data_IF_035125699058
#
_entry.id   IF_035125699058
#
_cell.length_a   1.000
_cell.length_b   1.000
_cell.length_c   1.000
_cell.angle_alpha   90.00
_cell.angle_beta   90.00
_cell.angle_gamma   90.00
#
_symmetry.space_group_name_H-M   'P 1'
#
loop_
_entity.id
_entity.type
_entity.pdbx_description
1 polymer ?
#
# COMPACT_ATOMS: atom_id res chain seq x y z
N UNK A 1 42.00 19.73 38.75
CA UNK A 1 42.17 18.27 39.44
C UNK A 1 40.89 17.92 39.46
N UNK A 2 40.58 16.93 37.90
CA UNK A 2 40.36 15.74 38.73
C UNK A 2 39.91 14.71 39.76
N UNK A 3 39.02 14.14 39.38
CA UNK A 3 38.83 12.53 39.64
C UNK A 3 37.45 12.58 40.53
N UNK A 4 36.32 11.91 40.69
CA UNK A 4 36.64 10.50 39.92
C UNK A 4 34.22 10.30 39.58
N UNK A 5 34.61 9.56 39.42
CA UNK A 5 33.21 8.93 38.67
C UNK A 5 33.28 7.79 37.77
N UNK A 6 34.04 6.88 37.79
CA UNK A 6 33.91 5.56 36.50
C UNK A 6 33.23 4.65 36.69
N UNK A 7 32.66 4.11 36.01
CA UNK A 7 31.83 2.82 35.93
C UNK A 7 30.55 2.55 36.40
N UNK A 8 29.63 2.48 35.11
CA UNK A 8 28.90 0.90 35.16
C UNK A 8 28.17 1.43 33.57
N UNK A 9 28.34 1.13 32.72
CA UNK A 9 27.50 0.14 31.52
C UNK A 9 28.20 -0.87 30.61
N UNK A 10 27.72 -2.24 30.93
CA UNK A 10 28.44 -3.11 30.35
C UNK A 10 28.26 -3.19 28.60
N UNK A 11 29.09 -3.44 28.05
CA UNK A 11 29.03 -3.82 26.74
C UNK A 11 27.92 -4.76 26.32
N UNK A 12 27.19 -4.24 25.82
CA UNK A 12 26.06 -5.34 24.46
C UNK A 12 26.62 -5.21 23.49
N UNK A 13 27.37 -6.07 22.64
CA UNK A 13 27.59 -6.30 21.64
C UNK A 13 27.03 -6.99 20.99
N UNK A 14 26.24 -6.32 19.89
CA UNK A 14 24.99 -7.66 18.93
C UNK A 14 26.19 -8.22 18.04
N UNK A 15 26.47 -9.61 17.74
CA UNK A 15 27.00 -9.71 16.73
C UNK A 15 26.53 -9.81 15.47
N UNK A 16 27.05 -8.74 14.32
CA UNK A 16 26.55 -8.81 13.06
C UNK A 16 26.75 -10.20 12.27
N UNK A 17 25.65 -10.83 12.30
CA UNK A 17 25.58 -12.20 11.58
C UNK A 17 25.32 -11.91 10.02
N UNK A 18 26.80 -12.93 9.44
CA UNK A 18 26.72 -12.37 7.91
C UNK A 18 25.75 -13.07 7.15
N UNK A 19 25.20 -12.60 5.98
CA UNK A 19 24.18 -13.15 4.93
C UNK A 19 24.74 -14.19 4.23
N UNK A 20 26.01 -15.20 4.47
CA UNK A 20 26.47 -15.70 3.64
C UNK A 20 26.63 -17.23 4.40
N UNK A 21 26.09 -17.40 5.65
CA UNK A 21 25.39 -18.53 6.46
C UNK A 21 24.17 -19.09 6.21
N UNK A 22 23.19 -18.60 5.89
CA UNK A 22 22.06 -19.34 6.03
C UNK A 22 21.76 -19.79 4.29
N UNK A 23 22.02 -19.89 3.49
CA UNK A 23 22.56 -20.94 2.35
C UNK A 23 23.48 -21.84 2.33
N UNK A 24 23.74 -22.32 3.03
CA UNK A 24 24.74 -23.68 3.26
C UNK A 24 23.77 -24.82 3.88
N UNK A 25 22.75 -24.98 4.66
CA UNK A 25 22.14 -25.85 4.99
C UNK A 25 21.17 -26.50 4.52
N UNK A 26 21.17 -26.45 3.23
CA UNK A 26 19.81 -26.77 2.17
C UNK A 26 20.55 -28.03 1.04
N UNK A 27 21.73 -28.36 1.47
CA UNK A 27 22.47 -29.34 0.55
C UNK A 27 23.45 -29.87 1.06
N UNK A 28 23.06 -30.75 1.80
CA UNK A 28 23.85 -31.99 1.97
C UNK A 28 22.85 -33.15 2.59
N UNK A 29 22.30 -34.09 1.87
CA UNK A 29 21.48 -35.24 2.42
C UNK A 29 21.13 -36.13 1.23
N UNK A 30 21.96 -36.47 0.22
CA UNK A 30 21.92 -37.58 -0.45
C UNK A 30 23.32 -38.10 -1.11
N UNK A 31 23.33 -39.31 -1.16
CA UNK A 31 24.07 -40.10 -1.85
C UNK A 31 25.09 -40.10 -0.06
N UNK A 32 25.23 -41.40 0.44
CA UNK A 32 25.60 -43.22 -0.32
C UNK A 32 25.53 -44.28 0.27
N UNK A 33 24.68 -45.02 0.13
CA UNK A 33 24.56 -46.39 0.43
C UNK A 33 24.18 -47.29 -1.02
N UNK A 34 24.84 -47.45 -2.07
CA UNK A 34 25.79 -48.47 -2.10
C UNK A 34 24.79 -50.03 -1.80
N UNK A 35 24.33 -50.98 -2.17
CA UNK A 35 24.65 -51.83 -3.64
C UNK A 35 23.36 -52.61 -4.71
N UNK A 36 23.55 -53.11 -5.78
CA UNK A 36 23.22 -54.13 -6.36
C UNK A 36 21.62 -53.93 -6.78
N UNK A 37 21.18 -53.59 -7.88
CA UNK A 37 21.31 -54.92 -9.59
C UNK A 37 20.66 -56.08 -9.10
N UNK A 38 18.92 -56.13 -9.86
CA UNK A 38 19.02 -56.75 -10.88
C UNK A 38 17.40 -56.56 -11.27
N UNK A 39 16.99 -56.25 -12.44
CA UNK A 39 16.20 -56.64 -13.52
C UNK A 39 14.88 -57.03 -13.25
N UNK A 40 14.10 -56.08 -14.35
CA UNK A 40 12.85 -56.56 -14.90
C UNK A 40 12.34 -57.69 -15.52
N UNK A 41 11.02 -58.51 -14.58
CA UNK A 41 10.23 -59.57 -15.46
C UNK A 41 8.56 -58.97 -14.10
N UNK A 42 7.54 -58.61 -15.04
CA UNK A 42 6.48 -58.94 -14.27
C UNK A 42 5.96 -60.28 -14.28
N UNK A 43 6.03 -61.33 -13.23
CA UNK A 43 5.28 -62.28 -13.30
C UNK A 43 4.09 -62.09 -12.81
N UNK A 44 2.84 -62.11 -13.57
CA UNK A 44 1.73 -62.94 -13.22
C UNK A 44 1.69 -64.40 -12.42
N UNK A 45 1.18 -63.70 -11.22
CA UNK A 45 0.65 -64.90 -10.30
C UNK A 45 -0.35 -64.59 -9.32
N UNK A 46 -1.56 -65.41 -9.78
CA UNK A 46 -2.76 -65.13 -9.05
C UNK A 46 -2.48 -65.84 -7.43
N UNK A 47 -2.52 -65.27 -6.66
CA UNK A 47 -2.71 -66.50 -5.33
C UNK A 47 -3.72 -65.86 -4.37
N UNK A 48 -4.76 -65.49 -4.11
CA UNK A 48 -5.83 -65.22 -3.02
C UNK A 48 -5.27 -65.61 -1.69
N UNK A 49 -4.62 -64.51 -0.86
CA UNK A 49 -4.34 -64.98 1.08
C UNK A 49 -5.23 -63.95 1.34
N UNK A 50 -6.47 -64.53 1.12
CA UNK A 50 -7.90 -64.37 2.70
C UNK A 50 -7.22 -65.06 3.52
N UNK A 51 -6.47 -64.17 4.70
CA UNK A 51 -6.29 -64.54 6.03
C UNK A 51 -7.47 -64.79 6.96
N UNK A 52 -8.02 -66.22 6.67
CA UNK A 52 -8.42 -67.35 7.50
C UNK A 52 -8.03 -67.40 8.47
N UNK A 53 -8.72 -66.47 9.47
CA UNK A 53 -8.85 -66.61 11.33
C UNK A 53 -9.63 -67.90 11.32
N UNK A 54 -8.63 -69.38 11.65
CA UNK A 54 -8.72 -70.25 11.83
C UNK A 54 -9.65 -70.59 13.57
N UNK A 55 -10.89 -71.39 13.19
CA UNK A 55 -11.24 -71.65 14.36
C UNK A 55 -10.35 -73.00 15.45
N UNK A 56 -10.38 -71.80 16.62
CA UNK A 56 -9.66 -72.96 17.81
C UNK A 56 -10.37 -71.78 18.98
N UNK A 57 -11.61 -71.29 19.13
CA UNK A 57 -12.89 -70.87 19.52
C UNK A 57 -13.82 -70.07 18.80
N UNK A 58 -14.71 -71.23 18.13
CA UNK A 58 -15.77 -70.33 17.10
C UNK A 58 -16.91 -69.31 18.06
N UNK A 59 -16.55 -68.26 18.72
CA UNK A 59 -17.31 -67.43 18.43
C UNK A 59 -16.97 -65.78 17.72
N UNK A 60 -17.23 -65.29 16.91
CA UNK A 60 -16.89 -64.22 16.56
C UNK A 60 -17.01 -63.58 17.46
N UNK A 61 -16.22 -62.68 17.88
CA UNK A 61 -16.62 -61.32 19.14
C UNK A 61 -17.64 -60.52 18.50
N UNK A 62 -19.18 -60.57 18.95
CA UNK A 62 -20.37 -60.45 18.62
C UNK A 62 -19.96 -58.55 19.36
N UNK A 63 -19.22 -57.68 18.90
CA UNK A 63 -19.42 -56.86 19.41
C UNK A 63 -21.26 -56.00 19.23
N UNK A 64 -21.75 -55.97 20.27
CA UNK A 64 -22.67 -55.59 20.40
C UNK A 64 -22.36 -53.88 20.62
N UNK A 65 -22.82 -53.60 18.96
CA UNK A 65 -23.08 -52.33 19.24
C UNK A 65 -23.98 -51.50 19.41
N UNK A 66 -23.97 -51.47 20.43
CA UNK A 66 -25.15 -51.24 21.66
C UNK A 66 -26.12 -49.73 21.41
N UNK A 67 -25.09 -49.18 20.55
CA UNK A 67 -25.30 -47.58 19.84
C UNK A 67 -24.79 -47.24 18.55
N UNK A 68 -25.84 -47.67 17.22
CA UNK A 68 -24.82 -47.48 16.25
C UNK A 68 -24.41 -45.84 16.45
N UNK A 69 -22.97 -45.54 16.33
CA UNK A 69 -22.21 -44.71 16.48
C UNK A 69 -22.77 -43.41 15.73
N UNK A 70 -23.23 -43.06 14.15
CA UNK A 70 -23.34 -42.45 13.32
C UNK A 70 -25.03 -41.73 14.13
N UNK A 71 -26.04 -42.93 14.17
CA UNK A 71 -27.18 -43.11 14.76
C UNK A 71 -27.24 -42.01 15.60
N UNK A 72 -26.47 -42.82 16.46
CA UNK A 72 -26.35 -42.00 17.90
C UNK A 72 -25.68 -40.13 18.00
N UNK A 73 -24.83 -40.51 17.02
CA UNK A 73 -24.72 -39.23 17.22
C UNK A 73 -25.14 -38.00 16.65
N UNK A 74 -26.21 -38.36 15.17
CA UNK A 74 -27.21 -37.87 14.73
C UNK A 74 -28.50 -37.41 15.84
N UNK A 75 -28.69 -38.68 16.41
CA UNK A 75 -29.42 -38.44 17.47
C UNK A 75 -29.24 -37.80 19.04
N UNK A 76 -28.13 -37.21 19.04
CA UNK A 76 -27.41 -36.25 20.14
C UNK A 76 -27.24 -35.44 19.57
N UNK A 77 -27.20 -34.97 18.11
CA UNK A 77 -27.47 -33.37 17.74
C UNK A 77 -28.46 -32.98 17.62
N UNK A 78 -29.42 -33.95 17.05
CA UNK A 78 -31.26 -33.87 17.14
C UNK A 78 -31.60 -33.25 18.65
N UNK A 79 -31.49 -34.04 19.99
CA UNK A 79 -31.11 -33.29 21.13
C UNK A 79 -30.45 -32.71 21.59
N UNK A 80 -30.02 -31.94 20.88
CA UNK A 80 -28.69 -30.95 21.28
C UNK A 80 -29.76 -29.52 20.80
N UNK A 81 -30.11 -29.70 19.58
CA UNK A 81 -30.73 -28.71 19.01
C UNK A 81 -32.27 -28.35 19.50
N UNK A 82 -31.99 -27.39 19.80
CA UNK A 82 -33.29 -26.42 20.23
C UNK A 82 -34.69 -27.14 19.50
N UNK A 83 -35.67 -28.18 19.99
CA UNK A 83 -36.51 -28.48 19.36
C UNK A 83 -37.57 -27.05 19.21
N UNK A 84 -37.92 -26.34 19.92
CA UNK A 84 -38.59 -25.50 19.72
C UNK A 84 -37.87 -23.86 18.91
N UNK A 85 -38.27 -23.61 17.55
CA UNK A 85 -37.56 -23.02 16.40
C UNK A 85 -37.72 -21.07 17.82
N UNK A 86 -36.14 -21.02 18.13
CA UNK A 86 -35.69 -19.83 18.85
C UNK A 86 -36.05 -18.47 17.55
N UNK A 87 -36.76 -17.73 17.85
CA UNK A 87 -37.20 -16.76 17.36
C UNK A 87 -36.57 -15.70 15.97
N UNK A 88 -35.44 -16.57 15.64
CA UNK A 88 -34.71 -16.51 14.94
C UNK A 88 -33.11 -17.46 14.56
N UNK A 89 -32.67 -18.40 13.80
CA UNK A 89 -31.23 -19.24 14.30
C UNK A 89 -30.66 -17.83 13.78
N UNK A 90 -29.96 -17.32 14.16
CA UNK A 90 -28.60 -16.35 13.47
C UNK A 90 -27.99 -17.10 12.53
N UNK A 91 -28.29 -17.63 11.27
CA UNK A 91 -27.14 -17.86 10.55
C UNK A 91 -25.48 -17.28 10.36
N UNK A 92 -24.67 -18.14 11.05
CA UNK A 92 -23.25 -17.47 10.60
C UNK A 92 -22.90 -17.94 9.23
N UNK A 93 -22.91 -16.02 9.07
CA UNK A 93 -22.26 -16.00 7.67
C UNK A 93 -21.37 -14.96 7.51
N UNK A 94 -19.72 -15.51 7.92
CA UNK A 94 -18.58 -14.98 7.47
C UNK A 94 -18.63 -13.86 6.20
N UNK A 95 -19.10 -12.69 6.78
CA UNK A 95 -18.73 -11.87 5.72
C UNK A 95 -17.26 -11.34 5.58
N UNK A 96 -16.81 -12.13 4.25
CA UNK A 96 -15.15 -11.83 4.07
C UNK A 96 -15.43 -10.71 2.80
N UNK A 97 -14.53 -9.51 3.68
CA UNK A 97 -13.98 -8.23 3.05
C UNK A 97 -12.95 -8.88 1.72
N UNK A 98 -14.01 -8.55 0.27
CA UNK A 98 -13.51 -8.36 -0.70
C UNK A 98 -12.81 -7.06 -0.91
N UNK A 99 -11.49 -7.33 -0.31
CA UNK A 99 -10.76 -6.24 -0.59
C UNK A 99 -9.67 -5.58 -1.96
N UNK A 100 -10.26 -6.25 -3.27
CA UNK A 100 -9.55 -5.55 -3.88
C UNK A 100 -9.53 -4.42 -4.89
N UNK A 101 -8.72 -3.29 -4.23
CA UNK A 101 -9.02 -2.07 -4.46
C UNK A 101 -8.30 -2.25 -5.85
N UNK A 102 -8.83 -1.68 -7.17
CA UNK A 102 -8.49 -1.91 -8.44
C UNK A 102 -7.32 -0.27 -8.20
N UNK A 103 -6.40 -0.69 -9.01
CA UNK A 103 -4.55 0.00 -9.31
C UNK A 103 -5.34 1.82 -9.71
N UNK A 104 -4.36 2.67 -9.46
CA UNK A 104 -4.87 3.49 -9.51
C UNK A 104 -3.69 3.72 -10.81
N UNK A 105 -4.62 4.46 -12.03
CA UNK A 105 -4.05 4.82 -13.15
C UNK A 105 -2.36 5.55 -12.88
N UNK A 106 -1.57 5.40 -13.98
CA UNK A 106 -0.02 5.61 -13.88
C UNK A 106 0.38 5.55 -14.75
N UNK A 107 1.54 6.83 -14.94
CA UNK A 107 2.19 7.25 -16.14
C UNK A 107 3.40 7.38 -15.87
N UNK A 108 4.55 7.36 -16.54
CA UNK A 108 6.02 7.63 -16.22
C UNK A 108 6.96 8.66 -17.19
N UNK A 109 8.08 9.34 -16.62
CA UNK A 109 8.98 9.88 -17.26
C UNK A 109 10.37 9.31 -17.02
N UNK A 110 11.04 9.40 -18.34
CA UNK A 110 12.50 8.51 -17.95
C UNK A 110 13.14 9.41 -18.48
N UNK A 111 14.85 9.93 -18.25
CA UNK A 111 15.70 10.35 -18.69
C UNK A 111 16.73 9.30 -18.31
N UNK A 112 17.37 9.31 -19.73
CA UNK A 112 18.17 8.11 -20.03
C UNK A 112 20.03 8.72 -19.99
N UNK A 113 21.05 7.89 -19.93
CA UNK A 113 22.38 7.90 -19.86
C UNK A 113 22.68 9.41 -19.12
N UNK A 114 21.89 9.66 -17.68
CA UNK A 114 22.86 10.83 -16.69
C UNK A 114 24.11 10.40 -16.48
N UNK A 115 25.22 11.11 -16.90
CA UNK A 115 26.56 11.08 -16.17
C UNK A 115 26.12 11.01 -14.43
N UNK A 116 25.61 10.22 -13.29
CA UNK A 116 25.99 10.54 -12.29
C UNK A 116 25.40 8.99 -11.64
N UNK A 117 26.13 8.83 -10.64
CA UNK A 117 26.42 7.47 -9.69
C UNK A 117 24.75 6.99 -8.77
N UNK A 118 24.24 6.13 -9.70
CA UNK A 118 22.91 5.81 -9.07
C UNK A 118 22.59 5.18 -7.40
N UNK A 119 23.71 5.81 -6.63
CA UNK A 119 23.65 5.35 -5.39
C UNK A 119 23.05 6.89 -4.53
N UNK A 120 24.79 7.61 -5.41
CA UNK A 120 24.07 9.00 -4.52
C UNK A 120 22.75 9.94 -5.31
N UNK A 121 22.32 9.44 -6.64
CA UNK A 121 20.99 9.88 -6.74
C UNK A 121 19.54 9.09 -6.24
N UNK A 122 19.62 8.21 -5.24
CA UNK A 122 19.11 7.48 -4.74
C UNK A 122 18.82 8.07 -3.01
N UNK A 123 20.07 8.72 -2.88
CA UNK A 123 19.84 9.72 -1.74
C UNK A 123 18.47 10.64 -1.61
N UNK A 124 18.61 11.05 -2.95
CA UNK A 124 17.84 12.51 -3.31
C UNK A 124 16.44 11.59 -3.69
N UNK A 125 16.36 10.50 -4.71
CA UNK A 125 14.99 10.05 -4.67
C UNK A 125 14.17 9.70 -3.52
N UNK A 126 14.55 9.26 -2.38
CA UNK A 126 14.22 9.12 -1.02
C UNK A 126 13.09 10.02 -0.66
N UNK A 127 13.59 11.37 -0.60
CA UNK A 127 12.68 12.19 -0.19
C UNK A 127 11.28 12.57 -0.89
N UNK A 128 11.40 12.10 -2.16
CA UNK A 128 10.35 12.22 -3.19
C UNK A 128 9.17 10.99 -2.87
N UNK A 129 9.91 9.25 -3.03
CA UNK A 129 8.76 8.48 -3.31
C UNK A 129 7.73 8.83 -2.00
N UNK A 130 6.19 8.18 -2.42
CA UNK A 130 5.06 8.23 -1.67
C UNK A 130 4.60 10.28 -1.31
N UNK A 131 5.38 10.68 -1.86
CA UNK A 131 5.10 12.31 -1.41
C UNK A 131 3.76 12.76 -2.48
N UNK A 132 2.80 13.75 -2.21
CA UNK A 132 2.20 14.47 -3.24
C UNK A 132 3.40 15.72 -4.34
N UNK A 133 2.96 15.37 -5.68
CA UNK A 133 3.38 15.84 -6.54
C UNK A 133 4.44 17.35 -5.90
N UNK A 134 3.39 18.56 -6.12
CA UNK A 134 3.59 19.44 -5.06
C UNK A 134 4.50 19.98 -4.24
N UNK A 135 4.32 18.62 -3.18
CA UNK A 135 5.71 18.63 -1.65
C UNK A 135 6.63 18.30 -2.12
N UNK A 136 7.06 16.67 -3.25
CA UNK A 136 8.30 16.47 -4.02
C UNK A 136 8.98 17.82 -4.76
N UNK A 137 8.05 18.22 -5.02
CA UNK A 137 8.93 19.60 -6.10
C UNK A 137 9.71 20.53 -4.96
N UNK A 138 8.68 21.05 -3.75
CA UNK A 138 9.03 21.76 -2.81
C UNK A 138 10.53 21.17 -1.83
N UNK A 139 10.45 20.10 -1.67
CA UNK A 139 12.03 19.13 -0.86
C UNK A 139 12.52 18.98 -2.11
N UNK A 140 12.64 19.03 -3.36
CA UNK A 140 13.65 18.41 -3.84
C UNK A 140 13.94 19.61 -4.60
N UNK A 141 13.46 20.26 -4.54
CA UNK A 141 13.88 22.21 -4.62
C UNK A 141 15.41 22.61 -3.42
N UNK A 142 15.41 22.25 -2.40
CA UNK A 142 15.78 22.46 -1.37
C UNK A 142 17.08 20.94 -0.98
N UNK A 143 17.29 20.21 -2.31
CA UNK A 143 18.31 19.62 -2.29
C UNK A 143 19.63 19.99 -2.82
N UNK A 144 20.34 20.71 -2.07
CA UNK A 144 21.80 21.25 -2.35
C UNK A 144 22.95 20.21 -3.41
N UNK A 145 22.55 19.15 -3.28
CA UNK A 145 23.37 17.78 -4.15
C UNK A 145 22.48 17.64 -5.95
N UNK A 146 23.85 17.64 -6.61
CA UNK A 146 23.78 17.59 -7.86
C UNK A 146 22.60 16.34 -8.64
N UNK A 147 22.13 15.56 -7.58
CA UNK A 147 21.04 14.71 -8.03
C UNK A 147 19.55 15.43 -7.79
N UNK A 148 19.40 16.28 -6.84
CA UNK A 148 18.52 17.59 -6.63
C UNK A 148 17.84 17.50 -8.15
N UNK A 149 18.56 18.80 -8.81
CA UNK A 149 17.87 19.37 -10.19
C UNK A 149 17.84 18.12 -10.95
N UNK A 150 18.56 16.95 -11.26
CA UNK A 150 18.34 15.59 -11.81
C UNK A 150 16.73 15.47 -11.93
N UNK A 151 16.19 15.37 -10.47
CA UNK A 151 15.36 14.28 -10.74
C UNK A 151 13.96 15.45 -10.37
N UNK A 152 14.35 16.63 -10.05
CA UNK A 152 13.44 17.39 -10.72
C UNK A 152 12.94 17.91 -11.69
N UNK A 153 14.12 18.04 -12.78
CA UNK A 153 13.87 17.73 -14.26
C UNK A 153 12.68 16.42 -14.49
N UNK A 154 12.84 14.94 -14.56
CA UNK A 154 11.96 14.50 -14.56
C UNK A 154 10.69 14.50 -14.00
N UNK A 155 10.75 15.10 -12.46
CA UNK A 155 9.41 14.81 -11.69
C UNK A 155 8.75 15.97 -12.57
N UNK A 156 8.89 16.87 -12.93
CA UNK A 156 8.12 18.17 -13.70
C UNK A 156 8.03 17.84 -15.29
N UNK A 157 8.51 16.99 -15.91
CA UNK A 157 8.47 15.89 -17.07
C UNK A 157 7.18 15.15 -17.05
N UNK A 158 6.93 14.57 -15.24
CA UNK A 158 6.23 13.57 -15.02
C UNK A 158 5.16 14.24 -15.10
N UNK A 159 4.72 15.22 -14.36
CA UNK A 159 3.53 16.16 -13.92
C UNK A 159 3.27 16.60 -15.10
N UNK A 160 4.27 17.45 -16.25
CA UNK A 160 3.40 17.78 -17.60
C UNK A 160 3.00 16.51 -18.51
N UNK A 161 3.48 15.27 -18.46
CA UNK A 161 2.83 14.31 -18.99
C UNK A 161 1.94 13.62 -18.55
N UNK A 162 1.31 13.94 -17.38
CA UNK A 162 0.31 13.62 -16.75
C UNK A 162 -0.81 14.79 -16.52
N UNK A 163 -0.80 16.18 -16.91
CA UNK A 163 -1.87 17.20 -17.43
C UNK A 163 -1.60 16.89 -18.72
N UNK A 164 -1.16 16.60 -19.53
CA UNK A 164 -1.18 16.58 -21.01
C UNK A 164 -2.51 15.25 -21.47
N UNK A 165 -2.34 14.11 -20.49
CA UNK A 165 -2.98 12.94 -20.48
C UNK A 165 -4.67 13.77 -19.89
N UNK A 166 -4.96 14.84 -19.43
CA UNK A 166 -5.97 14.79 -19.08
C UNK A 166 -5.69 14.62 -16.94
N UNK A 167 -4.98 14.17 -16.51
CA UNK A 167 -4.56 14.21 -14.93
C UNK A 167 -4.88 15.08 -14.37
N UNK A 168 -5.58 15.19 -13.07
CA UNK A 168 -5.47 15.85 -12.21
C UNK A 168 -4.35 16.58 -11.22
N UNK A 169 -3.88 17.84 -11.49
CA UNK A 169 -2.10 17.75 -10.45
C UNK A 169 -2.35 17.40 -8.78
N UNK A 170 -3.72 18.29 -8.19
CA UNK A 170 -4.10 18.69 -7.17
C UNK A 170 -4.12 16.85 -6.26
N UNK A 171 -4.03 15.79 -7.58
CA UNK A 171 -4.24 14.28 -7.33
C UNK A 171 -3.43 13.33 -7.49
N UNK A 172 -2.18 14.38 -8.02
CA UNK A 172 -0.92 13.59 -8.27
C UNK A 172 0.00 13.02 -7.23
N UNK A 173 0.61 11.70 -6.86
CA UNK A 173 1.20 11.43 -6.05
C UNK A 173 2.61 10.76 -6.97
N UNK A 174 3.55 10.75 -6.22
CA UNK A 174 5.03 9.93 -6.69
C UNK A 174 4.55 8.47 -6.23
N UNK A 175 4.30 7.27 -7.22
CA UNK A 175 4.31 6.17 -7.03
C UNK A 175 6.01 5.56 -6.39
N UNK A 176 6.29 5.45 -7.43
CA UNK A 176 7.78 5.07 -6.92
C UNK A 176 8.87 5.96 -7.75
N UNK A 177 9.98 5.80 -7.62
CA UNK A 177 10.75 6.69 -8.04
C UNK A 177 12.32 5.37 -8.44
N UNK A 178 12.30 4.91 -9.30
CA UNK A 178 13.16 3.58 -10.21
C UNK A 178 14.40 4.55 -10.49
N UNK A 179 15.25 4.14 -10.63
CA UNK A 179 17.26 4.10 -10.75
C UNK A 179 17.60 2.75 -10.85
N UNK A 180 17.81 3.05 -12.43
CA UNK A 180 18.28 1.79 -13.13
C UNK A 180 20.06 2.76 -13.18
N UNK A 181 21.29 1.26 -13.25
CA UNK A 181 22.61 1.25 -13.57
C UNK A 181 22.86 0.98 -14.72
N UNK A 182 23.12 1.83 -15.27
CA UNK A 182 24.34 1.43 -16.73
C UNK A 182 25.42 1.27 -16.54
N UNK A 183 26.46 0.56 -17.67
CA UNK A 183 27.69 0.29 -17.86
C UNK A 183 28.01 1.33 -18.24
N UNK A 184 28.83 2.16 -17.77
CA UNK A 184 29.46 3.45 -18.21
C UNK A 184 31.18 3.29 -18.45
N UNK A 185 31.72 4.24 -19.11
CA UNK A 185 32.56 4.05 -19.73
C UNK A 185 33.71 4.06 -18.21
N UNK A 186 35.23 3.17 -18.45
CA UNK A 186 36.35 2.58 -17.97
C UNK A 186 37.17 3.67 -17.85
N UNK A 187 37.71 4.28 -17.13
CA UNK A 187 39.26 4.90 -17.23
C UNK A 187 40.71 4.35 -16.21
N UNK A 188 41.55 4.23 -17.28
CA UNK A 188 42.62 3.36 -16.18
C UNK A 188 43.15 4.72 -15.20
N UNK A 189 43.57 4.03 -14.02
CA UNK A 189 44.12 4.84 -12.80
C UNK A 189 45.60 4.66 -12.54
N UNK A 190 46.21 5.10 -13.59
CA UNK A 190 48.05 4.66 -13.33
C UNK A 190 48.75 5.17 -12.13
N UNK A 191 49.02 3.93 -11.44
CA UNK A 191 49.60 4.29 -9.78
C UNK A 191 51.18 3.95 -9.74
N UNK A 192 52.23 4.06 -8.60
CA UNK A 192 53.36 4.16 -8.72
C UNK A 192 53.60 2.27 -8.51
N UNK A 193 55.10 2.35 -9.43
CA UNK A 193 55.54 1.01 -9.68
C UNK A 193 54.73 0.21 -10.39
N UNK A 194 54.76 0.82 -11.60
CA UNK A 194 53.93 0.33 -12.55
C UNK A 194 52.25 -0.28 -12.45
N UNK A 195 51.83 -0.46 -11.21
CA UNK A 195 50.32 -0.45 -10.87
C UNK A 195 49.30 0.02 -11.22
N UNK A 196 48.47 -0.06 -12.01
CA UNK A 196 47.45 0.50 -12.41
C UNK A 196 45.65 -0.27 -11.68
N UNK A 197 44.88 0.64 -11.95
CA UNK A 197 43.17 0.56 -11.55
C UNK A 197 42.30 0.82 -12.23
N UNK A 198 41.11 0.88 -12.07
CA UNK A 198 40.05 0.56 -13.15
C UNK A 198 39.50 1.70 -12.21
N UNK A 199 38.98 2.85 -13.15
CA UNK A 199 38.21 4.00 -12.76
C UNK A 199 37.08 3.66 -13.52
N UNK A 200 35.64 3.48 -12.96
CA UNK A 200 34.37 3.23 -13.48
C UNK A 200 34.03 4.70 -13.68
N UNK A 201 33.51 5.73 -14.51
CA UNK A 201 32.33 6.68 -14.57
C UNK A 201 31.43 6.09 -14.40
N UNK A 202 30.15 6.67 -13.47
CA UNK A 202 28.87 5.78 -13.52
C UNK A 202 28.43 6.57 -14.27
N UNK A 203 26.87 6.10 -14.65
CA UNK A 203 26.12 6.24 -15.85
C UNK A 203 24.69 5.36 -14.96
N UNK A 204 23.79 6.42 -15.08
CA UNK A 204 22.13 5.72 -14.82
C UNK A 204 21.21 6.20 -15.33
N UNK A 205 20.13 5.53 -14.99
CA UNK A 205 18.66 6.13 -15.94
C UNK A 205 17.34 6.23 -14.61
N UNK A 206 17.00 7.62 -14.65
CA UNK A 206 15.94 7.84 -13.67
C UNK A 206 14.72 7.94 -13.95
N UNK A 207 13.73 6.75 -13.67
CA UNK A 207 12.01 6.50 -14.55
C UNK A 207 11.32 7.11 -12.68
N UNK A 208 10.52 8.02 -13.32
CA UNK A 208 9.74 8.60 -12.49
C UNK A 208 7.70 8.45 -12.98
N UNK A 209 7.37 6.97 -11.83
CA UNK A 209 6.13 6.88 -12.22
C UNK A 209 5.06 7.68 -11.59
N UNK A 210 4.24 8.61 -11.95
CA UNK A 210 3.00 9.22 -10.75
C UNK A 210 2.00 8.20 -10.96
N UNK A 211 1.06 8.51 -10.31
CA UNK A 211 0.13 7.81 -9.83
C UNK A 211 -1.10 8.82 -9.65
N UNK A 212 -2.49 8.99 -9.81
CA UNK A 212 -2.90 9.81 -9.66
C UNK A 212 -4.42 8.54 -8.52
N UNK A 213 -4.43 9.62 -7.88
CA UNK A 213 -5.56 8.76 -6.46
C UNK A 213 -7.11 9.02 -7.21
N UNK A 214 -7.96 8.45 -6.90
CA UNK A 214 -9.34 8.51 -7.20
C UNK A 214 -9.95 10.02 -6.54
N UNK A 215 -10.78 10.20 -7.18
CA UNK A 215 -11.46 12.06 -6.14
C UNK A 215 -11.65 10.99 -4.79
N UNK A 216 -12.62 10.20 -4.95
CA UNK A 216 -12.83 9.63 -3.41
C UNK A 216 -11.67 9.28 -2.37
N UNK A 217 -10.95 8.82 -2.97
CA UNK A 217 -9.11 8.32 -2.17
C UNK A 217 -8.80 9.76 -1.64
N UNK A 218 -8.89 10.52 -2.39
CA UNK A 218 -8.04 12.19 -2.56
C UNK A 218 -9.31 12.70 -0.78
N UNK A 219 -10.38 12.60 -0.82
CA UNK A 219 -11.31 13.08 0.00
C UNK A 219 -11.69 12.19 1.34
N UNK A 220 -11.09 11.05 1.05
CA UNK A 220 -10.92 9.98 2.58
C UNK A 220 -9.70 10.92 3.09
N UNK A 221 -8.58 10.82 2.34
CA UNK A 221 -7.76 11.66 3.07
C UNK A 221 -7.62 12.74 4.00
N UNK A 222 -8.56 13.66 2.96
CA UNK A 222 -8.92 15.17 3.37
C UNK A 222 -9.47 14.60 4.74
N UNK A 223 -10.55 14.08 4.90
CA UNK A 223 -11.56 13.78 6.02
C UNK A 223 -11.02 13.60 7.42
N UNK A 224 -10.48 12.37 7.34
CA UNK A 224 -9.00 12.23 8.02
C UNK A 224 -8.27 13.17 8.53
N UNK A 225 -8.50 14.16 7.74
CA UNK A 225 -7.22 15.48 8.01
C UNK A 225 -5.48 14.70 8.22
N UNK A 226 -5.30 13.72 6.97
CA UNK A 226 -3.85 13.48 6.09
C UNK A 226 -3.70 14.45 4.46
N UNK A 227 -3.97 15.28 4.94
CA UNK A 227 -3.94 16.35 3.90
C UNK A 227 -2.52 16.99 3.72
N UNK A 228 -2.14 16.53 2.12
CA UNK A 228 -0.43 17.11 2.26
C UNK A 228 -0.49 18.40 2.76
N UNK A 229 0.59 18.98 3.21
CA UNK A 229 0.77 20.48 3.49
C UNK A 229 0.97 21.42 2.36
N UNK A 230 1.25 20.85 1.18
CA UNK A 230 1.58 22.29 0.04
C UNK A 230 0.28 22.40 -0.79
N UNK A 231 -1.09 21.01 -0.75
CA UNK A 231 -2.24 21.14 -0.95
C UNK A 231 -3.10 22.66 -0.10
N UNK A 232 -2.89 22.60 1.05
CA UNK A 232 -2.92 23.51 1.92
C UNK A 232 -2.41 24.69 2.08
N UNK A 233 -1.46 25.06 1.65
CA UNK A 233 -0.84 26.40 0.66
C UNK A 233 -1.25 27.26 -0.31
N UNK A 234 -1.76 25.55 -1.47
CA UNK A 234 -2.50 26.36 -2.52
C UNK A 234 -3.91 26.88 -2.10
N UNK A 235 -4.87 26.10 -1.30
CA UNK A 235 -5.94 26.34 -1.17
C UNK A 235 -5.88 27.68 -0.08
N UNK A 236 -5.11 28.39 0.84
CA UNK A 236 -4.94 29.37 1.31
C UNK A 236 -4.50 30.46 0.63
N UNK A 237 -3.79 30.17 -0.29
CA UNK A 237 -3.49 31.06 -2.03
C UNK A 237 -4.65 31.49 -2.27
N UNK A 238 -5.71 30.71 -2.60
CA UNK A 238 -6.71 30.34 -3.25
C UNK A 238 -7.82 31.43 -2.60
N UNK A 239 -8.15 31.47 -0.92
CA UNK A 239 -8.77 32.09 -0.40
C UNK A 239 -8.45 33.16 -0.23
N UNK A 240 -7.18 33.76 -0.35
CA UNK A 240 -6.37 35.21 -0.50
C UNK A 240 -7.22 35.04 -1.56
N UNK A 241 -6.61 34.88 -2.98
CA UNK A 241 -7.00 35.94 -4.47
C UNK A 241 -8.42 35.77 -4.61
N UNK A 242 -9.41 34.89 -3.70
CA UNK A 242 -11.42 35.75 -3.96
C UNK A 242 -11.51 36.01 -2.89
N UNK A 243 -10.65 36.63 -2.06
CA UNK A 243 -11.79 37.74 -0.69
C UNK A 243 -12.34 37.09 0.04
N UNK A 244 -11.74 35.28 0.65
CA UNK A 244 -12.53 34.61 1.17
C UNK A 244 -13.51 35.51 2.76
N UNK A 245 -14.54 34.96 2.70
CA UNK A 245 -15.54 35.40 4.03
C UNK A 245 -14.91 34.74 5.08
N UNK A 246 -15.20 34.73 6.61
CA UNK A 246 -14.61 34.04 7.63
C UNK A 246 -15.07 32.60 7.62
N UNK A 247 -15.96 32.68 7.10
CA UNK A 247 -17.22 31.12 7.57
C UNK A 247 -16.61 30.40 6.38
N UNK A 248 -16.24 30.94 5.10
CA UNK A 248 -15.03 30.17 4.28
C UNK A 248 -13.77 29.28 4.97
N UNK A 249 -13.33 30.65 5.37
CA UNK A 249 -11.65 30.06 5.62
C UNK A 249 -12.15 28.76 6.73
N UNK A 250 -13.21 29.32 7.79
CA UNK A 250 -13.10 28.42 9.11
C UNK A 250 -13.98 27.11 8.46
N UNK A 251 -14.63 27.06 7.41
CA UNK A 251 -15.12 25.59 6.86
C UNK A 251 -14.29 25.12 6.50
N UNK A 252 -12.66 25.64 5.77
CA UNK A 252 -12.11 24.67 5.19
C UNK A 252 -10.64 24.86 6.19
N UNK A 253 -10.67 25.03 7.62
CA UNK A 253 -9.69 25.22 8.11
C UNK A 253 -8.90 23.48 8.61
N UNK A 254 -9.62 22.78 8.53
CA UNK A 254 -9.55 21.25 8.61
C UNK A 254 -7.80 20.81 7.62
N UNK A 255 -8.39 21.67 6.39
CA UNK A 255 -6.89 21.16 5.06
C UNK A 255 -5.76 22.50 5.16
N UNK A 256 -6.32 23.68 5.33
CA UNK A 256 -5.35 24.86 5.54
C UNK A 256 -3.94 24.67 6.66
N UNK A 257 -4.76 24.55 8.28
CA UNK A 257 -3.66 24.42 9.06
C UNK A 257 -3.20 23.20 9.36
N UNK A 258 -2.00 22.61 9.91
CA UNK A 258 -1.53 22.14 10.83
C UNK A 258 -2.53 21.38 12.05
N UNK A 259 -2.86 22.33 12.71
CA UNK A 259 -3.88 22.56 14.43
C UNK A 259 -5.38 22.07 13.31
N UNK A 260 -5.58 22.71 12.31
CA UNK A 260 -7.17 21.82 12.01
C UNK A 260 -6.94 20.88 11.39
N UNK A 261 -5.93 20.80 10.59
CA UNK A 261 -5.70 18.67 10.57
C UNK A 261 -5.74 18.01 12.04
N UNK A 262 -4.80 18.44 13.20
CA UNK A 262 -4.98 17.90 13.99
C UNK A 262 -6.12 17.72 14.58
N UNK A 263 -6.57 18.59 14.43
CA UNK A 263 -8.44 19.04 15.30
C UNK A 263 -9.68 17.95 14.92
N UNK A 264 -9.41 18.07 13.35
CA UNK A 264 -10.01 17.03 12.67
C UNK A 264 -10.02 15.66 12.49
N UNK A 265 -8.38 15.08 13.02
CA UNK A 265 -8.24 13.74 13.13
C UNK A 265 -9.04 13.11 14.50
N UNK A 266 -8.46 14.39 15.16
CA UNK A 266 -8.99 14.07 17.13
C UNK A 266 -10.76 13.95 17.04
N UNK A 267 -11.56 14.86 15.95
CA UNK A 267 -13.03 15.07 15.91
C UNK A 267 -13.46 13.49 15.31
N UNK A 268 -12.77 13.38 14.09
CA UNK A 268 -12.90 12.51 13.25
C UNK A 268 -13.05 10.98 14.70
N UNK A 269 -12.05 10.80 15.10
CA UNK A 269 -11.08 9.59 15.64
C UNK A 269 -12.65 9.60 17.04
N UNK A 270 -13.40 10.17 17.32
CA UNK A 270 -13.90 10.36 18.67
C UNK A 270 -15.40 10.24 18.51
N UNK A 271 -15.20 10.42 16.87
CA UNK A 271 -16.93 10.07 16.19
C UNK A 271 -17.13 9.02 15.62
N UNK A 272 -16.32 8.32 15.25
CA UNK A 272 -15.64 6.87 15.13
C UNK A 272 -15.89 6.09 16.77
N UNK A 273 -15.80 6.38 18.21
CA UNK A 273 -15.41 5.53 18.84
C UNK A 273 -17.44 6.53 19.81
N UNK A 274 -17.85 7.43 18.89
CA UNK A 274 -19.38 7.53 19.72
C UNK A 274 -20.66 5.71 18.49
N UNK A 275 -20.35 6.32 17.56
CA UNK A 275 -20.87 5.39 16.67
C UNK A 275 -20.36 3.94 17.38
N UNK A 276 -19.50 3.54 17.53
CA UNK A 276 -19.28 2.46 18.25
C UNK A 276 -19.73 2.02 19.21
N UNK A 277 -19.98 3.19 20.60
CA UNK A 277 -20.71 2.67 21.57
C UNK A 277 -22.02 2.76 21.63
N UNK A 278 -22.69 3.59 20.24
CA UNK A 278 -24.06 3.27 19.95
C UNK A 278 -23.89 2.04 19.46
N UNK A 279 -23.06 1.32 18.42
CA UNK A 279 -23.40 -0.35 18.37
C UNK A 279 -23.45 -0.97 19.16
N UNK A 280 -22.64 -1.06 20.78
CA UNK A 280 -22.64 -1.69 21.79
C UNK A 280 -23.83 -1.08 22.57
N UNK A 281 -24.26 -0.60 22.74
CA UNK A 281 -25.74 -0.21 23.06
C UNK A 281 -27.06 -1.27 22.07
N UNK A 282 -26.67 -0.98 21.34
CA UNK A 282 -27.85 -2.47 20.51
C UNK A 282 -27.57 -3.69 20.68
N UNK A 283 -26.14 -3.97 21.40
CA UNK A 283 -25.87 -5.52 21.46
C UNK A 283 -25.15 -5.96 20.66
N UNK A 284 -24.26 -5.40 19.85
CA UNK A 284 -23.46 -5.34 18.37
C UNK A 284 -22.28 -4.97 18.71
N UNK A 285 -21.05 -5.63 18.52
CA UNK A 285 -19.48 -5.38 18.49
C UNK A 285 -19.28 -4.91 16.77
N UNK A 286 -18.72 -4.43 16.80
CA UNK A 286 -18.29 -3.53 15.38
C UNK A 286 -16.75 -3.10 15.30
N UNK A 287 -15.86 -3.31 14.83
CA UNK A 287 -14.28 -3.41 14.60
C UNK A 287 -14.22 -1.85 14.21
N UNK A 288 -13.63 -0.63 14.76
CA UNK A 288 -13.68 0.30 14.36
C UNK A 288 -13.25 0.68 13.41
N UNK A 289 -12.28 0.04 12.48
CA UNK A 289 -11.82 -0.15 11.22
C UNK A 289 -13.03 0.01 10.34
N UNK A 290 -13.60 -1.01 10.51
CA UNK A 290 -14.96 -1.19 9.56
C UNK A 290 -15.88 -0.11 9.51
N UNK A 291 -16.09 0.67 11.15
CA UNK A 291 -16.81 2.29 11.27
C UNK A 291 -16.19 2.97 10.41
N UNK A 292 -15.19 3.40 10.36
CA UNK A 292 -13.70 4.19 10.11
C UNK A 292 -14.18 4.34 8.33
N UNK A 293 -14.08 2.98 7.75
CA UNK A 293 -14.44 3.01 6.10
C UNK A 293 -15.73 3.41 6.43
N UNK A 294 -16.92 2.66 6.34
CA UNK A 294 -18.23 3.10 6.55
C UNK A 294 -18.54 4.49 6.34
N UNK A 295 -17.95 5.47 7.06
CA UNK A 295 -18.04 6.93 7.67
C UNK A 295 -17.00 7.33 6.07
N UNK A 296 -16.30 7.13 5.91
CA UNK A 296 -15.14 7.73 4.99
C UNK A 296 -15.95 7.59 3.43
N UNK A 297 -16.46 6.55 3.18
CA UNK A 297 -17.27 5.86 2.29
C UNK A 297 -18.65 7.12 1.81
N UNK A 298 -19.24 6.88 3.16
CA UNK A 298 -20.20 7.81 2.83
C UNK A 298 -20.51 9.17 3.11
N UNK A 299 -18.93 10.00 3.21
CA UNK A 299 -18.72 11.56 3.48
C UNK A 299 -18.06 11.50 1.76
N UNK A 300 -17.14 10.47 1.48
CA UNK A 300 -16.61 10.59 -0.20
C UNK A 300 -17.35 10.80 -1.08
N UNK A 301 -18.93 10.23 -1.19
CA UNK A 301 -19.98 10.10 -2.11
C UNK A 301 -20.45 11.22 -1.70
N UNK A 302 -20.68 11.95 -0.58
CA UNK A 302 -21.74 12.73 -0.84
C UNK A 302 -20.58 13.82 -1.54
N UNK A 303 -19.26 14.32 -1.60
CA UNK A 303 -18.13 14.81 -1.62
C UNK A 303 -18.29 14.82 -3.55
N UNK A 304 -18.05 13.39 -3.77
CA UNK A 304 -18.16 13.37 -5.20
C UNK A 304 -19.38 14.14 -5.92
N UNK A 305 -20.55 14.32 -5.48
CA UNK A 305 -21.64 14.58 -5.96
C UNK A 305 -21.85 16.38 -5.66
N UNK A 306 -21.16 16.93 -4.82
CA UNK A 306 -20.93 18.09 -4.42
C UNK A 306 -19.63 18.37 -5.72
N UNK A 307 -18.65 17.53 -5.88
CA UNK A 307 -17.79 18.25 -7.01
C UNK A 307 -18.69 18.01 -8.17
N UNK A 308 -19.26 16.75 -8.60
CA UNK A 308 -19.52 16.67 -9.92
C UNK A 308 -20.72 17.95 -10.57
N UNK A 309 -21.37 18.94 -8.92
CA UNK A 309 -22.32 19.94 -9.23
C UNK A 309 -21.10 20.99 -9.86
N UNK A 310 -20.31 20.78 -9.00
CA UNK A 310 -19.29 22.31 -8.96
C UNK A 310 -18.64 22.10 -10.25
N UNK A 311 -18.59 21.30 -10.64
CA UNK A 311 -17.49 21.11 -11.90
C UNK A 311 -18.34 21.31 -13.24
N UNK A 312 -19.66 21.37 -12.97
CA UNK A 312 -20.33 21.27 -14.31
C UNK A 312 -20.88 22.62 -14.26
N UNK A 313 -21.42 23.24 -12.84
CA UNK A 313 -21.48 24.61 -12.91
C UNK A 313 -20.23 25.33 -13.46
N UNK A 314 -18.83 24.87 -13.41
CA UNK A 314 -17.68 25.68 -13.35
C UNK A 314 -17.25 25.86 -14.95
N UNK A 315 -17.88 24.38 -15.65
CA UNK A 315 -17.55 24.19 -16.99
C UNK A 315 -18.81 25.01 -17.72
N UNK A 316 -19.89 24.95 -17.53
CA UNK A 316 -21.48 26.33 -17.62
C UNK A 316 -20.74 27.65 -17.75
N UNK A 317 -20.38 28.01 -17.15
CA UNK A 317 -19.84 29.49 -16.65
C UNK A 317 -18.62 29.70 -17.56
N UNK A 318 -17.66 28.92 -17.96
CA UNK A 318 -16.41 29.09 -18.32
C UNK A 318 -16.80 28.94 -20.30
N UNK A 319 -17.90 28.07 -20.69
CA UNK A 319 -18.38 27.88 -21.88
C UNK A 319 -19.20 29.31 -22.54
N UNK A 320 -20.14 29.87 -21.12
CA UNK A 320 -20.95 30.82 -21.23
C UNK A 320 -20.12 32.23 -21.79
N UNK A 321 -19.25 32.48 -20.53
CA UNK A 321 -18.23 34.07 -20.53
C UNK A 321 -17.45 33.69 -22.23
N UNK A 322 -17.15 32.58 -22.78
CA UNK A 322 -16.03 32.19 -23.95
C UNK A 322 -17.35 32.57 -25.52
N UNK A 323 -18.11 31.69 -25.30
CA UNK A 323 -19.42 32.14 -25.95
C UNK A 323 -19.99 34.09 -26.00
N UNK A 324 -20.08 34.36 -25.23
CA UNK A 324 -20.35 35.33 -24.99
C UNK A 324 -19.03 36.89 -25.77
N UNK A 325 -18.12 36.24 -25.45
CA UNK A 325 -16.52 36.93 -26.02
C UNK A 325 -16.65 36.66 -27.16
N UNK A 326 -16.75 35.52 -27.70
CA UNK A 326 -16.97 34.99 -29.21
C UNK A 326 -18.14 35.70 -29.58
N UNK A 327 -19.24 35.86 -29.69
CA UNK A 327 -20.39 36.62 -30.06
C UNK A 327 -20.06 38.02 -30.04
N UNK A 328 -20.06 38.49 -29.03
CA UNK A 328 -19.50 40.18 -28.77
C UNK A 328 -18.15 40.64 -30.17
N UNK A 329 -17.78 39.57 -30.30
CA UNK A 329 -16.23 39.58 -31.43
C UNK A 329 -16.54 39.83 -32.93
N UNK A 330 -17.71 38.71 -33.10
CA UNK A 330 -18.03 38.53 -34.36
C UNK A 330 -19.45 39.50 -34.86
N UNK A 331 -20.12 39.82 -33.86
CA UNK A 331 -20.82 40.81 -33.96
C UNK A 331 -20.46 42.53 -34.83
N UNK A 332 -18.76 42.41 -34.41
CA UNK A 332 -18.54 43.63 -34.45
C UNK A 332 -17.51 43.37 -35.95
N UNK A 333 -17.52 42.41 -36.69
CA UNK A 333 -17.27 42.21 -38.00
C UNK A 333 -18.85 42.91 -38.57
#
# INVERSE_FOLDING_TARGET
MLTKGLNLLKSTLVPHISKQQALRTMFTHHATMLQHQRQFQPLFFSASLHRSFSSAANQPLQVKVTRNPIATDLQALESTLPTTATKQPELFFPQVLKDAQEPNPTWKARKLNVSYSVYKLNAAAHFVRGKHIYDALTLINNVAKKGGPLIKSVLMAAKVNGVKQGFAEERMWVKEVVLGKKLGPKKIDIKARGKFGMMHAPVSHITVVLEQKSAADFYKMVVSGKTPATVGHVFRKMLYQNDADFERVKALSHMTTSQGRYYRRTQFKRMVQLIQKEYQTQGVQMKTSKIERNVLEKAAAEFLDLRKRNDEGRMLTNRTSRLAHFEKNYKKK
#
